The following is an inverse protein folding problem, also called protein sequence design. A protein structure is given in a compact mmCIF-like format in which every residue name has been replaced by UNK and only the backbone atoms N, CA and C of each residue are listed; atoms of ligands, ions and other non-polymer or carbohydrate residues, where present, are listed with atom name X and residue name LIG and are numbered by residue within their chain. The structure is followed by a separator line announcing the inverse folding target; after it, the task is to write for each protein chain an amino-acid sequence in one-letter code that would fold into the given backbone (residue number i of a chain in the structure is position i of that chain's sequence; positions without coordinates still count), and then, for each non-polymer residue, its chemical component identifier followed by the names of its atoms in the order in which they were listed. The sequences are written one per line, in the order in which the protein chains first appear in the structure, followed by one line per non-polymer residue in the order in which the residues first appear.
data_IF_666656460269
#
_entry.id   IF_666656460269
#
_cell.length_a   1.000
_cell.length_b   1.000
_cell.length_c   1.000
_cell.angle_alpha   90.00
_cell.angle_beta   90.00
_cell.angle_gamma   90.00
#
_symmetry.space_group_name_H-M   'P 1'
#
loop_
_entity.id
_entity.type
_entity.pdbx_description
1 polymer ?
#
# COMPACT_ATOMS: atom_id res chain seq x y z
N UNK A 1 19.85 -13.14 8.94
CA UNK A 1 19.31 -13.56 8.05
C UNK A 1 18.18 -11.92 7.62
N UNK A 2 18.11 -11.97 6.35
CA UNK A 2 16.72 -10.59 6.23
C UNK A 2 15.60 -11.29 5.38
N UNK A 3 14.36 -10.64 5.69
CA UNK A 3 13.32 -10.85 5.41
C UNK A 3 12.44 -9.68 4.44
N UNK A 4 12.32 -9.94 3.38
CA UNK A 4 11.78 -8.71 2.46
C UNK A 4 10.19 -9.72 1.84
N UNK A 5 9.66 -9.14 2.64
CA UNK A 5 8.07 -8.69 1.93
C UNK A 5 7.74 -8.21 0.58
N UNK A 6 7.59 -8.88 -0.40
CA UNK A 6 6.97 -7.92 -1.98
C UNK A 6 5.25 -7.59 -1.78
N UNK A 7 5.08 -6.17 -1.53
CA UNK A 7 3.70 -5.97 -1.59
C UNK A 7 3.38 -5.10 -3.25
N UNK A 8 1.90 -5.66 -3.24
CA UNK A 8 1.71 -4.84 -4.95
C UNK A 8 0.54 -3.59 -4.27
N UNK A 9 0.77 -2.42 -4.53
CA UNK A 9 -0.44 -1.37 -4.08
C UNK A 9 -1.81 -2.09 -4.66
N UNK A 10 -2.62 -1.96 -3.59
CA UNK A 10 -4.44 -2.18 -3.49
C UNK A 10 -4.65 -1.43 -4.94
N UNK A 11 -6.32 -1.87 -5.22
CA UNK A 11 -6.86 -1.61 -5.60
C UNK A 11 -7.01 0.00 -6.60
N UNK A 12 -6.68 -0.29 -7.40
CA UNK A 12 -7.04 1.87 -7.65
C UNK A 12 -8.24 1.98 -8.58
N UNK A 13 -8.54 3.31 -8.52
CA UNK A 13 -9.31 3.69 -9.66
C UNK A 13 -9.22 3.06 -11.05
N UNK A 14 -8.02 3.20 -11.78
CA UNK A 14 -7.17 2.82 -12.72
C UNK A 14 -7.80 1.63 -12.78
N UNK A 15 -7.09 0.57 -12.19
CA UNK A 15 -7.77 -0.82 -12.25
C UNK A 15 -9.00 -0.97 -12.58
N UNK A 16 -9.97 -0.26 -11.46
CA UNK A 16 -11.48 -0.83 -11.43
C UNK A 16 -11.56 -0.59 -12.86
N UNK A 17 -11.28 0.65 -13.57
CA UNK A 17 -11.76 1.36 -14.82
C UNK A 17 -10.69 0.35 -16.05
N UNK A 18 -9.89 -0.21 -15.76
CA UNK A 18 -9.09 -1.15 -17.20
C UNK A 18 -8.13 -0.29 -17.78
N UNK A 19 -8.01 0.44 -16.96
CA UNK A 19 -6.59 1.74 -17.70
C UNK A 19 -5.47 1.45 -16.98
N UNK A 20 -4.23 1.24 -18.11
CA UNK A 20 -3.28 1.17 -17.89
C UNK A 20 -2.68 2.49 -17.25
N UNK A 21 -2.21 2.64 -15.99
CA UNK A 21 -2.59 4.07 -15.11
C UNK A 21 -0.98 4.50 -15.34
N UNK A 22 -0.05 3.84 -15.82
CA UNK A 22 1.59 3.89 -15.43
C UNK A 22 2.12 4.77 -14.42
N UNK A 23 2.46 6.16 -14.59
CA UNK A 23 3.09 7.02 -13.98
C UNK A 23 2.04 8.20 -13.33
N UNK A 24 1.12 7.74 -13.96
CA UNK A 24 -0.50 8.67 -13.80
C UNK A 24 -0.58 9.41 -12.25
N UNK A 25 -0.26 10.69 -12.28
CA UNK A 25 -0.84 11.53 -10.91
C UNK A 25 -2.37 11.78 -10.90
N UNK A 26 -3.10 11.23 -9.63
CA UNK A 26 -4.08 11.47 -8.85
C UNK A 26 -4.59 10.08 -9.22
N UNK A 27 -4.27 8.87 -9.61
CA UNK A 27 -4.70 7.57 -9.16
C UNK A 27 -4.42 7.08 -8.08
N UNK A 28 -5.49 7.02 -7.25
CA UNK A 28 -5.99 6.75 -6.19
C UNK A 28 -6.55 5.65 -5.75
N UNK A 29 -6.99 4.61 -4.78
CA UNK A 29 -6.81 3.36 -4.32
C UNK A 29 -8.65 3.96 -4.46
N UNK A 30 -9.27 2.67 -5.28
CA UNK A 30 -10.75 2.24 -4.93
C UNK A 30 -11.32 2.16 -3.93
N UNK A 31 -12.70 2.48 -3.44
CA UNK A 31 -13.40 1.82 -2.09
C UNK A 31 -13.05 0.44 -1.56
N UNK A 32 -12.88 -0.46 -2.74
CA UNK A 32 -11.90 -1.63 -2.73
C UNK A 32 -11.25 -1.95 -1.83
N UNK A 33 -9.81 -1.02 -3.11
CA UNK A 33 -8.52 -0.90 -2.54
C UNK A 33 -8.10 -0.09 -1.00
N UNK A 34 -8.73 0.63 -0.59
CA UNK A 34 -8.97 1.08 0.82
C UNK A 34 -9.38 -0.03 1.64
N UNK A 35 -10.65 -0.75 1.08
CA UNK A 35 -10.82 -1.91 2.11
C UNK A 35 -9.78 -2.76 2.38
N UNK A 36 -9.01 -3.34 1.32
CA UNK A 36 -7.65 -4.21 1.25
C UNK A 36 -6.55 -3.49 1.94
N UNK A 37 -6.24 -2.20 2.26
CA UNK A 37 -5.28 -1.43 3.04
C UNK A 37 -5.64 -1.60 4.13
N UNK A 38 -6.81 -1.40 4.81
CA UNK A 38 -7.27 -1.59 5.93
C UNK A 38 -7.01 -3.33 6.46
N UNK A 39 -7.57 -3.92 5.58
CA UNK A 39 -7.48 -5.44 6.33
C UNK A 39 -6.04 -5.74 6.15
N UNK A 40 -5.26 -5.57 5.44
CA UNK A 40 -4.21 -5.75 4.95
C UNK A 40 -2.86 -5.29 6.70
N UNK A 41 -3.16 -3.87 6.78
CA UNK A 41 -2.96 -3.54 8.01
C UNK A 41 -2.97 -4.40 8.92
N UNK A 42 -4.38 -5.04 9.51
CA UNK A 42 -4.23 -5.68 10.69
C UNK A 42 -3.32 -7.39 10.22
N UNK A 43 -3.51 -7.44 9.08
CA UNK A 43 -2.76 -8.89 8.61
C UNK A 43 -0.80 -8.30 9.22
N UNK A 44 -0.47 -7.44 8.50
CA UNK A 44 1.10 -6.95 8.55
C UNK A 44 1.63 -6.45 10.17
N UNK A 45 0.74 -6.10 11.05
CA UNK A 45 0.72 -6.13 12.32
C UNK A 45 1.11 -6.38 13.16
N UNK A 46 1.02 -8.51 12.32
CA UNK A 46 1.72 -9.60 13.25
C UNK A 46 3.01 -9.73 13.08
N UNK A 47 2.81 -8.92 11.59
CA UNK A 47 5.12 -9.58 11.30
C UNK A 47 5.69 -8.40 11.88
N UNK A 48 7.33 -8.84 12.10
CA UNK A 48 7.92 -7.83 12.99
C UNK A 48 8.62 -7.17 11.77
N UNK A 49 7.99 -6.16 11.27
CA UNK A 49 8.82 -5.23 10.05
C UNK A 49 9.31 -4.16 10.95
N UNK A 50 11.04 -3.96 10.28
CA UNK A 50 11.49 -2.58 11.07
C UNK A 50 11.56 -1.56 9.75
N UNK A 51 11.12 -2.23 8.43
CA UNK A 51 11.15 -0.90 7.64
C UNK A 51 10.45 -1.17 6.27
N UNK A 52 9.72 -0.04 5.85
CA UNK A 52 8.84 -0.08 4.83
C UNK A 52 9.20 0.70 3.91
N UNK A 53 9.49 0.37 2.44
CA UNK A 53 10.17 1.26 1.01
C UNK A 53 8.92 1.05 0.50
N UNK A 54 8.52 1.97 -0.15
CA UNK A 54 7.44 2.32 -1.08
C UNK A 54 7.46 3.32 -2.12
N UNK A 55 6.79 2.83 -3.46
CA UNK A 55 7.23 3.82 -4.97
C UNK A 55 5.89 5.46 -4.25
N UNK A 56 6.82 6.35 -4.51
CA UNK A 56 6.51 7.52 -4.33
C UNK A 56 4.84 7.83 -5.14
N UNK A 57 4.31 6.87 -5.62
CA UNK A 57 3.28 7.33 -6.37
C UNK A 57 2.02 6.87 -5.27
N UNK A 58 1.04 7.76 -5.16
CA UNK A 58 -0.43 8.12 -4.68
C UNK A 58 -1.21 6.67 -3.92
N UNK A 59 -1.54 6.09 -4.69
CA UNK A 59 -1.77 4.35 -4.48
C UNK A 59 -0.69 3.34 -3.62
N UNK A 60 0.24 3.83 -3.89
CA UNK A 60 1.24 3.01 -2.88
C UNK A 60 1.42 3.81 -1.60
N UNK A 61 1.48 4.84 -1.41
CA UNK A 61 1.19 5.20 -0.74
C UNK A 61 0.22 5.12 0.61
N UNK A 62 -0.84 5.09 0.18
CA UNK A 62 -2.30 5.05 0.47
C UNK A 62 -2.63 3.75 1.31
N UNK A 63 -2.13 2.29 0.16
CA UNK A 63 -1.67 1.39 0.73
C UNK A 63 -1.24 1.05 1.62
N UNK A 64 0.13 1.37 2.17
CA UNK A 64 0.96 1.37 3.38
C UNK A 64 0.84 2.33 4.10
N UNK A 65 -0.01 3.19 4.15
CA UNK A 65 0.00 4.67 5.52
C UNK A 65 -0.89 4.42 6.37
N UNK A 66 -2.23 3.14 6.45
CA UNK A 66 -2.62 2.39 7.23
C UNK A 66 -2.37 1.40 8.41
N UNK A 67 -0.81 0.66 7.36
CA UNK A 67 0.27 -0.20 8.39
C UNK A 67 1.13 0.21 9.16
N UNK A 68 1.43 1.02 8.55
CA UNK A 68 3.48 2.33 8.73
C UNK A 68 2.38 3.13 9.86
N UNK A 69 1.30 3.63 10.01
CA UNK A 69 1.10 4.32 10.96
C UNK A 69 0.70 3.62 12.51
N UNK A 70 -0.01 2.66 12.11
CA UNK A 70 0.31 1.37 12.62
C UNK A 70 1.20 0.12 14.04
N UNK A 71 2.34 0.35 12.79
CA UNK A 71 3.77 0.36 13.26
C UNK A 71 4.55 0.91 13.80
N UNK A 72 4.23 2.33 13.17
CA UNK A 72 4.92 3.83 13.97
C UNK A 72 6.56 3.62 13.18
N UNK A 73 6.02 2.47 11.89
CA UNK A 73 7.37 2.87 10.84
C UNK A 73 7.42 3.85 9.96
N UNK A 74 8.37 4.34 10.02
CA UNK A 74 8.53 5.13 8.78
C UNK A 74 8.69 4.76 7.30
N UNK A 75 7.78 5.29 6.55
CA UNK A 75 7.54 4.85 5.09
C UNK A 75 8.93 6.03 3.98
N UNK A 76 9.72 5.04 3.67
CA UNK A 76 10.86 5.25 2.39
C UNK A 76 10.64 5.52 1.25
#
# INVERSE_FOLDING_TARGET
MTTLYLLRHAHSIANEKGILAGRLEGVRLSDEGERQARELAAYLAKIPLTHIYSSPLERCLQTVESFARRKKVRVV
#
